data_IF_875290426880
#
_entry.id   IF_875290426880
#
_cell.length_a   1.000
_cell.length_b   1.000
_cell.length_c   1.000
_cell.angle_alpha   90.00
_cell.angle_beta   90.00
_cell.angle_gamma   90.00
#
_symmetry.space_group_name_H-M   'P 1'
#
loop_
_entity.id
_entity.type
_entity.pdbx_description
1 polymer ?
#
# COMPACT_ATOMS: atom_id res chain seq x y z
N UNK A 1 24.87 -10.50 17.59
CA UNK A 1 24.73 -10.98 18.85
C UNK A 1 24.34 -12.09 19.12
N UNK A 2 24.61 -13.27 19.70
CA UNK A 2 23.34 -14.10 19.96
C UNK A 2 22.75 -14.37 20.96
N UNK A 3 21.19 -14.72 20.68
CA UNK A 3 20.36 -14.19 21.58
C UNK A 3 20.17 -15.78 22.48
N UNK A 4 19.92 -15.21 23.83
CA UNK A 4 19.65 -16.25 24.79
C UNK A 4 18.89 -16.22 25.88
N UNK A 5 18.06 -17.19 25.98
CA UNK A 5 17.30 -17.91 27.07
C UNK A 5 15.79 -17.85 27.42
N UNK A 6 15.04 -18.62 27.74
CA UNK A 6 14.00 -19.13 27.18
C UNK A 6 12.87 -18.75 28.61
N UNK A 7 11.56 -18.29 28.57
CA UNK A 7 10.57 -18.17 28.85
C UNK A 7 9.49 -19.37 28.68
N UNK A 8 8.23 -19.65 29.91
CA UNK A 8 7.31 -20.22 29.88
C UNK A 8 5.76 -19.81 28.72
N UNK A 9 5.47 -20.91 27.85
CA UNK A 9 4.69 -20.82 26.98
C UNK A 9 3.11 -20.08 27.27
N UNK A 10 2.96 -19.82 29.07
CA UNK A 10 1.51 -19.29 29.90
C UNK A 10 1.85 -17.77 29.91
N UNK A 11 3.42 -17.59 29.34
CA UNK A 11 3.50 -15.78 28.98
C UNK A 11 3.34 -14.76 28.38
N UNK A 12 2.82 -15.55 27.29
CA UNK A 12 2.62 -15.25 25.74
C UNK A 12 1.01 -15.58 25.11
N UNK A 13 0.34 -16.18 26.14
CA UNK A 13 -1.26 -16.99 26.00
C UNK A 13 -2.09 -15.71 26.31
N UNK A 14 -1.81 -14.49 26.68
CA UNK A 14 -2.45 -13.68 27.12
C UNK A 14 -2.21 -12.33 26.01
N UNK A 15 -0.90 -13.02 25.45
CA UNK A 15 -0.67 -11.76 24.37
C UNK A 15 -0.63 -11.39 22.69
N UNK A 16 -1.41 -12.66 22.58
CA UNK A 16 -1.75 -12.31 21.30
C UNK A 16 -3.17 -13.82 20.96
N UNK A 17 -4.29 -13.05 21.31
CA UNK A 17 -5.37 -13.76 21.30
C UNK A 17 -6.02 -13.93 19.68
N UNK A 18 -6.80 -14.84 19.27
CA UNK A 18 -7.27 -13.95 18.13
C UNK A 18 -8.51 -12.81 17.97
N UNK A 19 -8.86 -12.74 18.93
CA UNK A 19 -10.12 -11.51 19.37
C UNK A 19 -8.44 -10.05 19.42
N UNK A 20 -7.58 -10.07 19.14
CA UNK A 20 -6.78 -8.94 19.21
C UNK A 20 -6.11 -8.74 17.52
N UNK A 21 -6.15 -9.89 17.05
CA UNK A 21 -5.64 -9.66 15.45
C UNK A 21 -6.19 -8.94 14.62
N UNK A 22 -7.54 -8.31 14.88
CA UNK A 22 -8.52 -7.30 14.15
C UNK A 22 -7.83 -5.76 14.64
N UNK A 23 -7.33 -5.49 15.83
CA UNK A 23 -6.76 -4.08 15.65
C UNK A 23 -5.38 -3.87 14.94
N UNK A 24 -4.82 -4.53 15.04
CA UNK A 24 -3.63 -5.05 14.62
C UNK A 24 -3.84 -4.85 12.88
N UNK A 25 -4.68 -5.33 12.20
CA UNK A 25 -5.05 -5.59 10.89
C UNK A 25 -5.73 -3.53 10.78
N UNK A 26 -6.51 -3.58 11.02
CA UNK A 26 -6.54 -2.39 11.16
C UNK A 26 -5.72 -1.16 11.46
N UNK A 27 -5.07 -1.08 12.04
CA UNK A 27 -3.63 -0.27 12.36
C UNK A 27 -2.57 -0.66 10.98
N UNK A 28 -2.34 -1.69 10.15
CA UNK A 28 -1.62 -2.09 9.24
C UNK A 28 -2.35 -1.31 7.90
N UNK A 29 -4.01 -1.49 7.82
CA UNK A 29 -4.13 -0.74 6.98
C UNK A 29 -4.40 0.70 6.80
N UNK A 30 -4.41 1.33 8.12
CA UNK A 30 -4.26 2.50 8.35
C UNK A 30 -2.70 2.90 7.45
N UNK A 31 -1.76 2.51 8.11
CA UNK A 31 -0.59 3.12 7.66
C UNK A 31 -0.49 2.86 6.79
N UNK A 32 -0.72 1.96 5.81
CA UNK A 32 -0.19 1.49 3.74
C UNK A 32 -1.00 3.21 3.06
N UNK A 33 -0.50 3.79 2.41
CA UNK A 33 -1.07 4.54 1.53
C UNK A 33 -1.68 4.21 0.52
N UNK A 34 -1.04 2.73 -0.50
CA UNK A 34 -2.42 2.35 -0.99
C UNK A 34 -3.31 1.91 -0.91
N UNK A 35 -3.55 1.39 0.47
CA UNK A 35 -4.63 0.57 0.79
C UNK A 35 -5.80 1.62 1.29
N UNK A 36 -5.76 3.03 1.61
CA UNK A 36 -6.41 4.00 1.61
C UNK A 36 -7.12 4.84 -0.03
N UNK A 37 -6.27 4.45 -0.78
CA UNK A 37 -6.92 5.07 -2.14
C UNK A 37 -7.28 4.43 -2.82
N UNK A 38 -6.84 2.55 -2.82
CA UNK A 38 -7.38 2.05 -3.87
C UNK A 38 -8.92 1.16 -2.88
N UNK A 39 -9.93 0.77 -3.46
CA UNK A 39 -10.95 0.49 -2.85
C UNK A 39 -10.74 -0.99 -2.44
N UNK A 40 -10.81 -1.43 -1.39
CA UNK A 40 -11.29 -3.17 -0.43
C UNK A 40 -11.93 -3.87 -0.97
N UNK A 41 -11.97 -4.86 -1.50
CA UNK A 41 -13.14 -5.68 -2.02
C UNK A 41 -12.63 -6.99 -0.74
N UNK A 42 -14.32 -7.64 -0.38
CA UNK A 42 -14.18 -9.04 0.35
C UNK A 42 -13.03 -10.14 -0.46
N UNK A 43 -12.45 -10.77 0.25
CA UNK A 43 -11.43 -12.18 -0.34
C UNK A 43 -12.01 -13.11 0.69
N UNK A 44 -12.02 -14.34 -0.31
CA UNK A 44 -12.13 -15.54 0.18
C UNK A 44 -10.68 -16.47 0.46
N UNK A 45 -10.80 -17.53 0.19
CA UNK A 45 -9.62 -18.57 0.73
C UNK A 45 -9.66 -18.77 -0.65
N UNK A 46 -9.74 -18.96 -1.37
CA UNK A 46 -10.00 -19.62 -3.10
C UNK A 46 -10.06 -18.04 -3.89
N UNK A 47 -9.70 -16.81 -3.22
CA UNK A 47 -9.64 -15.75 -4.67
C UNK A 47 -10.87 -15.14 -4.86
N UNK A 48 -11.23 -13.79 -5.44
CA UNK A 48 -12.22 -13.66 -5.72
C UNK A 48 -12.21 -12.98 -7.29
N UNK A 49 -13.41 -13.34 -7.78
CA UNK A 49 -13.54 -12.75 -8.92
C UNK A 49 -14.25 -11.46 -9.31
N UNK A 50 -13.31 -10.47 -9.76
CA UNK A 50 -13.80 -9.24 -10.11
C UNK A 50 -14.87 -8.35 -11.40
N UNK A 51 -15.49 -8.62 -11.92
CA UNK A 51 -15.86 -7.91 -13.04
C UNK A 51 -15.91 -6.89 -13.30
N UNK A 52 -15.21 -6.59 -14.74
CA UNK A 52 -14.64 -5.33 -15.24
C UNK A 52 -15.41 -5.22 -16.77
N UNK A 53 -15.85 -3.77 -16.63
CA UNK A 53 -16.90 -3.89 -17.79
C UNK A 53 -15.40 -2.54 -18.95
N UNK A 54 -15.14 -3.89 -19.89
CA UNK A 54 -14.05 -3.42 -21.12
C UNK A 54 -14.99 -2.77 -22.25
N UNK A 55 -16.20 -2.78 -22.66
CA UNK A 55 -16.87 -1.93 -23.44
C UNK A 55 -18.05 -1.35 -23.11
N UNK A 56 -18.28 -0.31 -23.13
CA UNK A 56 -19.93 -0.25 -23.11
C UNK A 56 -20.86 -0.12 -24.05
N UNK A 57 -21.75 0.14 -24.08
CA UNK A 57 -22.88 0.71 -25.22
C UNK A 57 -22.84 1.60 -25.42
N UNK A 58 -22.75 2.09 -26.97
CA UNK A 58 -23.23 3.29 -27.70
C UNK A 58 -24.51 3.40 -28.16
N UNK A 59 -25.21 4.77 -27.36
CA UNK A 59 -26.27 4.80 -27.74
C UNK A 59 -26.04 6.05 -29.35
N UNK A 60 -26.89 5.77 -30.01
CA UNK A 60 -26.94 7.03 -31.50
C UNK A 60 -28.32 7.41 -31.94
N UNK A 61 -28.54 8.32 -32.38
CA UNK A 61 -29.39 9.13 -32.57
C UNK A 61 -29.97 8.61 -34.37
N UNK A 62 -31.41 8.09 -33.73
CA UNK A 62 -32.28 7.78 -35.32
C UNK A 62 -33.28 8.27 -35.48
N UNK A 63 -33.32 8.69 -36.89
CA UNK A 63 -34.60 8.99 -37.60
C UNK A 63 -35.61 8.23 -37.56
N UNK A 64 -36.57 9.26 -37.93
CA UNK A 64 -38.37 8.18 -37.73
C UNK A 64 -38.12 6.77 -39.17
N UNK A 65 -39.05 5.69 -38.51
CA UNK A 65 -38.21 4.93 -39.21
C UNK A 65 -36.88 3.96 -39.90
N UNK A 66 -36.17 4.78 -39.21
CA UNK A 66 -34.33 4.15 -39.28
C UNK A 66 -34.09 3.02 -38.69
N UNK A 67 -33.08 2.07 -38.91
CA UNK A 67 -32.36 1.00 -38.25
C UNK A 67 -31.86 1.22 -37.26
N UNK A 68 -32.38 0.98 -36.07
CA UNK A 68 -31.55 1.07 -34.67
C UNK A 68 -30.18 0.24 -34.74
N UNK A 69 -29.51 0.60 -34.21
CA UNK A 69 -27.76 -0.26 -33.85
C UNK A 69 -27.89 -0.80 -33.03
N UNK A 70 -27.43 -1.95 -33.44
CA UNK A 70 -26.92 -2.54 -32.01
C UNK A 70 -25.96 -2.54 -31.77
N UNK A 71 -25.46 -2.13 -30.26
CA UNK A 71 -24.51 -2.03 -29.41
C UNK A 71 -23.93 -3.68 -28.34
N UNK A 72 -23.19 -4.23 -28.43
CA UNK A 72 -22.34 -4.51 -27.33
C UNK A 72 -21.85 -4.43 -26.44
N UNK A 73 -22.21 -4.96 -25.22
CA UNK A 73 -21.84 -4.39 -23.87
C UNK A 73 -20.92 -5.40 -23.16
N UNK A 74 -18.98 -5.48 -23.11
CA UNK A 74 -18.41 -6.53 -22.95
C UNK A 74 -17.93 -6.30 -21.70
N UNK A 75 -17.30 -7.55 -20.94
CA UNK A 75 -17.01 -7.88 -19.44
C UNK A 75 -16.26 -8.84 -19.66
N UNK A 76 -14.81 -8.33 -18.50
CA UNK A 76 -14.19 -9.11 -18.03
C UNK A 76 -13.86 -9.81 -17.10
N UNK A 77 -13.21 -10.67 -16.75
CA UNK A 77 -13.63 -11.33 -15.20
C UNK A 77 -11.93 -10.98 -14.32
N UNK A 78 -11.63 -10.25 -13.73
CA UNK A 78 -10.26 -9.95 -13.16
C UNK A 78 -10.09 -10.97 -12.17
N UNK A 79 -9.45 -11.73 -11.74
CA UNK A 79 -9.31 -12.50 -10.43
C UNK A 79 -8.02 -11.82 -9.74
N UNK A 80 -8.53 -12.08 -8.49
CA UNK A 80 -7.64 -11.53 -6.86
C UNK A 80 -7.45 -12.64 -6.43
N UNK A 81 -6.05 -13.11 -6.45
CA UNK A 81 -5.65 -14.30 -5.64
C UNK A 81 -5.00 -13.99 -4.64
N UNK A 82 -5.44 -14.56 -3.45
CA UNK A 82 -4.81 -14.35 -1.97
C UNK A 82 -3.74 -15.09 -1.86
N UNK A 83 -2.48 -14.25 -1.81
CA UNK A 83 -0.92 -14.52 -1.50
C UNK A 83 -0.59 -14.20 0.05
N UNK A 84 -0.10 -15.15 0.84
CA UNK A 84 0.33 -15.22 1.58
C UNK A 84 1.99 -14.37 2.20
N UNK A 85 1.30 -13.17 3.23
CA UNK A 85 2.70 -12.76 3.83
C UNK A 85 2.77 -12.91 5.00
N UNK A 86 4.03 -13.20 5.26
CA UNK A 86 4.14 -13.59 6.39
C UNK A 86 5.76 -12.92 7.12
N UNK A 87 5.35 -13.12 8.65
CA UNK A 87 6.97 -12.06 9.74
C UNK A 87 7.23 -12.94 10.66
N UNK A 88 8.59 -13.27 10.89
CA UNK A 88 9.00 -14.10 11.75
C UNK A 88 9.80 -13.06 12.29
N UNK A 89 9.56 -12.70 14.16
CA UNK A 89 10.07 -11.36 14.99
C UNK A 89 10.85 -12.79 16.16
N UNK A 90 12.20 -13.04 16.13
CA UNK A 90 12.36 -13.79 17.39
C UNK A 90 12.88 -12.98 18.38
N UNK A 91 12.65 -12.91 19.37
CA UNK A 91 13.14 -12.57 20.28
C UNK A 91 13.85 -13.35 21.81
N UNK A 92 15.08 -13.16 22.47
CA UNK A 92 15.11 -13.70 23.58
C UNK A 92 14.50 -13.78 24.83
N UNK A 93 13.91 -14.83 25.63
CA UNK A 93 13.32 -15.06 26.94
C UNK A 93 12.97 -14.33 27.84
N UNK A 94 14.70 -13.44 28.08
CA UNK A 94 14.74 -12.61 29.00
C UNK A 94 14.47 -11.49 28.83
N UNK A 95 14.53 -10.99 27.44
CA UNK A 95 13.89 -9.63 26.92
C UNK A 95 12.68 -9.83 27.35
N UNK A 96 11.75 -10.65 27.10
CA UNK A 96 10.05 -10.79 26.84
C UNK A 96 9.76 -10.84 28.19
N UNK A 97 10.83 -11.36 29.36
CA UNK A 97 10.74 -11.56 30.26
C UNK A 97 10.90 -9.79 31.20
N UNK A 98 11.96 -9.06 30.81
CA UNK A 98 12.44 -7.79 31.65
C UNK A 98 11.20 -6.75 30.69
N UNK A 99 10.95 -6.91 29.55
CA UNK A 99 10.04 -6.60 28.66
C UNK A 99 10.51 -5.02 28.82
N UNK A 100 11.85 -4.13 28.44
CA UNK A 100 12.46 -3.63 28.38
C UNK A 100 12.23 -2.12 27.62
N UNK A 101 11.25 -1.34 27.96
CA UNK A 101 10.94 -0.23 27.27
C UNK A 101 9.45 -0.73 26.53
N UNK A 102 8.87 -1.75 26.74
CA UNK A 102 7.69 -2.40 26.86
C UNK A 102 7.71 -2.93 25.19
N UNK A 103 8.61 -3.72 24.60
CA UNK A 103 9.28 -3.93 23.63
C UNK A 103 7.67 -5.07 23.26
N UNK A 104 7.13 -5.84 24.20
CA UNK A 104 6.02 -6.78 23.90
C UNK A 104 5.29 -5.93 23.58
N UNK A 105 4.40 -4.28 23.82
CA UNK A 105 3.81 -3.83 23.31
C UNK A 105 4.13 -3.23 21.82
N UNK A 106 5.53 -2.78 21.98
CA UNK A 106 5.99 -2.44 20.52
C UNK A 106 5.77 -3.11 19.37
N UNK A 107 5.80 -4.61 19.56
CA UNK A 107 5.93 -5.39 18.40
C UNK A 107 5.09 -5.61 17.41
N UNK A 108 3.58 -5.54 17.96
CA UNK A 108 2.40 -5.40 16.99
C UNK A 108 2.47 -4.01 16.04
N UNK A 109 2.48 -2.66 16.43
CA UNK A 109 3.02 -2.22 15.52
C UNK A 109 4.12 -2.14 14.50
N UNK A 110 5.22 -2.42 14.96
CA UNK A 110 6.22 -2.67 14.21
C UNK A 110 6.04 -3.79 12.92
N UNK A 111 4.79 -4.99 13.43
CA UNK A 111 4.97 -6.00 12.55
C UNK A 111 3.60 -5.20 11.17
N UNK A 112 2.53 -4.78 11.92
CA UNK A 112 1.67 -3.62 11.56
C UNK A 112 2.41 -3.03 10.25
N UNK A 113 3.12 -2.18 10.77
CA UNK A 113 4.14 -1.49 9.71
C UNK A 113 4.59 -2.11 8.44
N UNK A 114 5.64 -3.07 8.89
CA UNK A 114 6.08 -3.68 7.95
C UNK A 114 5.20 -4.73 6.88
N UNK A 115 4.10 -5.42 7.49
CA UNK A 115 2.69 -5.42 6.12
C UNK A 115 2.71 -4.70 5.87
N UNK A 116 2.16 -3.28 6.12
CA UNK A 116 2.04 -2.00 5.34
C UNK A 116 2.96 -1.66 4.13
N UNK A 117 4.22 -1.56 4.70
CA UNK A 117 5.38 -1.41 3.64
C UNK A 117 5.59 -2.60 2.78
N UNK A 118 5.36 -3.50 3.29
CA UNK A 118 5.78 -5.14 2.20
C UNK A 118 4.39 -4.99 0.95
N UNK A 119 3.07 -4.53 1.52
CA UNK A 119 2.09 -4.56 0.85
C UNK A 119 2.15 -3.50 0.04
N UNK A 120 2.85 -2.55 0.28
CA UNK A 120 3.37 -0.74 -0.47
C UNK A 120 3.58 -1.02 -1.99
N UNK A 121 5.25 -1.71 -1.33
CA UNK A 121 6.37 -2.16 -2.21
C UNK A 121 5.68 -3.26 -3.42
N UNK A 122 4.73 -3.96 -2.92
CA UNK A 122 3.95 -5.09 -4.29
C UNK A 122 3.05 -4.29 -4.81
N UNK A 123 2.71 -3.03 -4.68
CA UNK A 123 1.41 -3.00 -5.25
C UNK A 123 2.13 -1.96 -6.14
N UNK A 124 3.05 -0.82 -5.25
CA UNK A 124 3.64 0.06 -6.01
C UNK A 124 4.76 -0.29 -7.35
N UNK A 125 5.53 -1.57 -7.11
CA UNK A 125 6.58 -1.50 -8.11
C UNK A 125 6.92 -3.09 -7.99
N UNK A 126 6.13 -4.06 -7.53
CA UNK A 126 6.69 -5.93 -7.75
C UNK A 126 7.61 -5.86 -7.28
N UNK A 127 7.66 -5.32 -6.08
CA UNK A 127 9.12 -5.62 -5.25
C UNK A 127 8.51 -6.14 -3.80
N UNK A 128 9.49 -7.73 -3.76
CA UNK A 128 9.76 -8.80 -2.24
C UNK A 128 9.19 -7.56 -1.26
N UNK A 129 8.93 -7.92 0.03
CA UNK A 129 8.62 -7.16 1.41
C UNK A 129 9.60 -6.63 2.07
N UNK A 130 10.72 -7.71 1.61
CA UNK A 130 11.96 -7.29 2.17
C UNK A 130 13.05 -6.01 1.11
N UNK A 131 12.28 -5.24 -0.04
CA UNK A 131 12.80 -4.09 -1.14
C UNK A 131 13.85 -4.88 -1.86
N UNK A 132 13.44 -6.38 -2.11
CA UNK A 132 14.70 -7.27 -3.00
C UNK A 132 13.52 -8.70 -3.85
N UNK A 133 13.55 -9.09 -4.93
CA UNK A 133 12.88 -9.82 -5.57
C UNK A 133 11.62 -9.23 -6.47
N UNK A 134 10.95 -9.88 -6.84
CA UNK A 134 9.24 -9.75 -7.01
C UNK A 134 8.35 -9.89 -6.51
N UNK A 135 7.26 -9.31 -6.39
CA UNK A 135 6.23 -9.31 -5.70
C UNK A 135 5.51 -10.74 -6.14
N UNK A 136 4.25 -11.28 -5.12
CA UNK A 136 3.36 -12.41 -6.35
C UNK A 136 2.19 -11.63 -7.15
N UNK A 137 2.32 -9.85 -7.19
CA UNK A 137 1.11 -9.19 -8.09
C UNK A 137 1.67 -8.94 -9.33
N UNK A 138 0.86 -8.89 -10.14
CA UNK A 138 0.51 -8.59 -10.99
C UNK A 138 0.17 -7.15 -11.34
N UNK A 139 0.86 -6.49 -12.44
CA UNK A 139 0.61 -5.28 -12.70
C UNK A 139 0.39 -4.06 -12.07
N UNK A 140 1.74 -3.91 -11.40
CA UNK A 140 1.81 -2.77 -10.26
C UNK A 140 1.95 -1.68 -11.07
N UNK A 141 1.88 -0.55 -10.06
CA UNK A 141 1.63 1.15 -10.54
C UNK A 141 2.43 1.38 -11.44
N UNK A 142 3.72 1.27 -10.88
CA UNK A 142 4.97 1.42 -11.49
C UNK A 142 4.98 0.84 -13.31
N UNK A 143 4.05 0.02 -13.66
CA UNK A 143 4.17 -0.75 -14.80
C UNK A 143 3.63 0.25 -16.24
N UNK A 144 3.17 1.48 -15.76
CA UNK A 144 2.76 2.61 -16.10
C UNK A 144 3.63 2.68 -16.94
N UNK A 145 3.58 3.73 -18.22
CA UNK A 145 4.11 3.98 -19.26
C UNK A 145 4.41 5.80 -19.26
N UNK A 146 3.28 6.20 -18.68
CA UNK A 146 3.30 7.64 -18.55
C UNK A 146 4.28 8.11 -17.56
N UNK A 147 5.02 9.20 -17.12
CA UNK A 147 5.91 9.52 -16.32
C UNK A 147 5.85 11.42 -16.69
N UNK A 148 6.41 11.76 -15.24
CA UNK A 148 6.20 13.29 -15.45
C UNK A 148 7.90 13.51 -14.58
N UNK A 149 8.40 14.41 -14.49
CA UNK A 149 9.95 14.83 -14.02
C UNK A 149 8.74 15.70 -12.75
N UNK A 150 9.20 15.60 -11.56
CA UNK A 150 9.14 17.17 -10.49
C UNK A 150 10.11 17.48 -10.37
N UNK A 151 9.69 18.85 -10.83
CA UNK A 151 10.83 20.04 -10.45
C UNK A 151 11.53 20.57 -11.44
N UNK A 152 11.12 19.87 -12.88
CA UNK A 152 11.62 20.36 -14.15
C UNK A 152 10.57 21.77 -14.48
N UNK A 153 9.97 22.08 -14.23
CA UNK A 153 9.07 23.28 -14.51
C UNK A 153 9.55 24.51 -13.82
N UNK A 154 9.77 25.66 -14.34
CA UNK A 154 10.31 26.82 -13.55
C UNK A 154 9.29 27.46 -12.87
N UNK A 155 9.33 27.82 -11.55
CA UNK A 155 8.78 29.08 -11.01
C UNK A 155 7.32 29.72 -12.01
N UNK A 156 8.12 30.28 -12.97
CA UNK A 156 7.55 31.77 -13.22
C UNK A 156 5.85 30.50 -14.79
N UNK A 157 6.60 28.83 -14.46
CA UNK A 157 5.90 28.29 -15.34
C UNK A 157 4.92 27.70 -14.94
N UNK A 158 5.03 27.88 -13.64
CA UNK A 158 3.87 26.70 -12.39
C UNK A 158 4.73 26.27 -11.76
N UNK A 159 6.15 25.73 -11.70
CA UNK A 159 6.45 24.81 -10.95
C UNK A 159 6.30 23.48 -10.37
N UNK A 160 6.04 23.10 -9.45
CA UNK A 160 5.75 21.28 -9.14
C UNK A 160 4.19 21.36 -9.70
N UNK A 161 3.17 22.41 -9.01
CA UNK A 161 1.78 22.42 -9.46
C UNK A 161 1.67 22.26 -11.38
N UNK A 162 2.71 22.75 -12.00
CA UNK A 162 2.33 22.76 -13.66
C UNK A 162 2.64 21.14 -14.00
N UNK A 163 3.72 20.75 -13.29
CA UNK A 163 4.15 19.22 -13.39
C UNK A 163 3.48 18.15 -13.16
N UNK A 164 2.34 18.70 -12.19
CA UNK A 164 1.78 17.61 -11.19
C UNK A 164 0.34 17.59 -12.51
N UNK A 165 0.04 19.01 -12.97
CA UNK A 165 -1.38 18.90 -13.98
C UNK A 165 -0.66 18.23 -14.73
N UNK A 166 0.57 18.30 -15.37
CA UNK A 166 0.93 17.38 -16.85
C UNK A 166 0.90 16.46 -16.80
N UNK A 167 0.95 15.26 -15.68
CA UNK A 167 0.66 14.02 -15.23
C UNK A 167 -1.20 13.84 -15.53
N UNK A 168 -1.89 14.92 -15.03
CA UNK A 168 -2.96 14.96 -14.90
C UNK A 168 -3.30 14.96 -16.45
N UNK A 169 -2.73 15.48 -17.53
CA UNK A 169 -2.75 16.00 -19.16
C UNK A 169 -2.50 14.59 -19.84
N UNK A 170 -1.17 13.86 -19.09
CA UNK A 170 -1.70 12.46 -19.98
C UNK A 170 -2.40 11.48 -19.14
N UNK A 171 -3.15 11.34 -18.39
CA UNK A 171 -4.31 10.42 -18.26
C UNK A 171 -5.36 10.73 -19.14
N UNK A 172 -6.22 12.12 -18.82
CA UNK A 172 -7.09 12.97 -19.88
C UNK A 172 -6.94 12.86 -21.38
N UNK A 173 -5.97 13.11 -21.44
CA UNK A 173 -5.57 13.04 -23.18
C UNK A 173 -5.70 11.48 -24.04
N UNK A 174 -5.42 10.57 -22.54
CA UNK A 174 -6.03 9.19 -23.00
C UNK A 174 -7.15 8.50 -22.59
N UNK A 175 -8.01 9.72 -22.18
CA UNK A 175 -9.32 9.50 -22.00
C UNK A 175 -9.57 8.85 -20.26
N UNK A 176 -8.64 8.99 -19.90
CA UNK A 176 -8.35 8.52 -18.67
C UNK A 176 -8.94 9.38 -17.18
N UNK A 177 -9.05 9.14 -15.97
CA UNK A 177 -9.69 9.88 -15.13
C UNK A 177 -8.45 9.85 -13.81
N UNK A 178 -8.61 10.88 -13.39
CA UNK A 178 -7.59 11.33 -12.18
C UNK A 178 -8.53 11.11 -10.74
N UNK A 179 -8.19 10.29 -10.04
CA UNK A 179 -9.13 9.67 -8.43
C UNK A 179 -8.82 10.48 -7.30
N UNK A 180 -7.03 10.44 -7.54
CA UNK A 180 -6.54 10.52 -6.45
C UNK A 180 -4.68 10.46 -6.23
N UNK A 181 -4.23 11.14 -5.43
CA UNK A 181 -2.72 10.75 -5.31
C UNK A 181 -1.89 10.39 -4.54
N UNK A 182 -1.15 9.01 -4.66
CA UNK A 182 -0.02 8.82 -3.53
C UNK A 182 1.37 9.43 -3.85
N UNK A 183 1.74 9.87 -2.44
CA UNK A 183 2.53 10.65 -2.32
C UNK A 183 3.55 10.31 -1.46
N UNK A 184 4.97 10.22 -1.73
CA UNK A 184 5.95 10.30 -0.96
C UNK A 184 6.22 11.28 -0.01
N UNK A 185 6.86 11.10 1.35
CA UNK A 185 7.35 11.90 2.51
C UNK A 185 8.20 12.98 1.96
N UNK A 186 9.12 12.56 1.01
CA UNK A 186 10.70 13.50 0.22
C UNK A 186 9.53 14.55 -0.22
N UNK A 187 8.78 14.98 -0.74
CA UNK A 187 7.58 15.23 -1.45
C UNK A 187 7.13 16.62 -0.77
N UNK A 188 7.55 16.21 0.70
CA UNK A 188 6.58 17.22 2.07
C UNK A 188 7.26 18.49 1.57
N UNK A 189 8.49 18.31 1.62
CA UNK A 189 9.05 20.43 1.74
C UNK A 189 8.77 21.09 0.43
N UNK A 190 8.63 20.43 -1.35
CA UNK A 190 8.74 20.75 -2.13
C UNK A 190 7.11 21.38 -2.63
N UNK A 191 5.89 20.63 -1.81
CA UNK A 191 4.45 20.71 -1.59
C UNK A 191 4.27 21.91 -1.12
N UNK A 192 4.77 22.24 0.63
CA UNK A 192 4.74 23.19 1.29
C UNK A 192 5.41 24.17 0.43
N UNK A 193 6.53 24.34 -0.01
CA UNK A 193 7.03 25.41 -0.95
C UNK A 193 6.05 25.79 -2.47
N UNK A 194 5.38 25.34 -2.50
CA UNK A 194 4.40 25.37 -3.73
C UNK A 194 3.40 26.25 -2.89
N UNK A 195 3.03 27.76 -3.92
CA UNK A 195 2.25 29.07 -3.43
C UNK A 195 1.83 29.74 -4.56
N UNK A 196 0.62 29.80 -4.70
CA UNK A 196 0.28 30.11 -6.12
C UNK A 196 0.19 31.98 -6.19
N UNK A 197 0.30 32.90 -7.24
CA UNK A 197 0.87 33.56 -6.91
C UNK A 197 0.09 35.27 -6.06
N UNK A 198 -0.58 34.61 -5.29
CA UNK A 198 -1.22 35.12 -4.06
C UNK A 198 -0.91 34.61 -2.73
N UNK A 199 0.43 33.79 -2.98
CA UNK A 199 0.73 33.31 -1.47
C UNK A 199 -0.14 32.17 -0.96
N UNK A 200 -0.70 31.65 -1.96
CA UNK A 200 -2.03 30.27 -0.89
C UNK A 200 -0.99 29.39 -1.29
N UNK A 201 -0.67 28.33 -0.24
CA UNK A 201 -0.21 26.94 -0.56
C UNK A 201 -1.31 26.11 -1.56
N UNK A 202 -0.99 25.51 -2.33
CA UNK A 202 -1.37 24.47 -3.21
C UNK A 202 -1.65 23.35 -2.91
N UNK A 203 -1.20 22.77 -1.87
CA UNK A 203 -1.03 21.79 -0.82
C UNK A 203 -1.83 21.75 0.03
N UNK A 204 -3.05 21.22 1.13
CA UNK A 204 -3.53 21.61 2.17
C UNK A 204 -3.68 19.75 2.68
N UNK A 205 -3.11 19.98 4.05
CA UNK A 205 -3.37 18.91 4.91
C UNK A 205 -4.79 18.89 5.26
N UNK A 206 -5.37 17.46 5.85
CA UNK A 206 -6.46 17.74 6.51
C UNK A 206 -6.02 17.58 7.82
N UNK A 207 -6.71 18.06 8.76
CA UNK A 207 -6.73 18.00 10.07
C UNK A 207 -6.72 16.30 10.65
N UNK A 208 -5.55 15.95 10.92
CA UNK A 208 -5.17 14.46 11.67
C UNK A 208 -5.53 14.96 13.10
N UNK A 209 -6.36 14.13 14.14
CA UNK A 209 -6.12 14.25 15.77
C UNK A 209 -4.67 14.09 16.29
N UNK A 210 -3.98 15.09 16.50
CA UNK A 210 -2.46 15.06 17.02
C UNK A 210 -1.94 13.75 17.45
N UNK A 211 -2.83 12.38 17.85
CA UNK A 211 -2.59 11.35 18.49
C UNK A 211 -1.69 10.27 17.29
N UNK A 212 -2.48 10.23 16.41
CA UNK A 212 -2.31 9.51 15.20
C UNK A 212 -0.85 9.68 14.53
N UNK A 213 0.22 9.05 14.64
CA UNK A 213 1.56 8.94 14.20
C UNK A 213 1.41 7.48 12.91
N UNK A 214 0.83 8.33 12.41
CA UNK A 214 0.19 7.65 10.77
C UNK A 214 1.44 7.73 9.74
N UNK A 215 1.61 6.37 9.11
CA UNK A 215 2.73 6.53 7.83
C UNK A 215 1.66 7.09 6.77
N UNK A 216 1.09 7.33 6.79
CA UNK A 216 -0.30 7.74 5.65
C UNK A 216 -1.07 9.39 6.02
N UNK A 217 -0.38 10.05 5.27
CA UNK A 217 -1.22 11.50 6.13
C UNK A 217 -2.31 11.82 4.94
N UNK A 218 -3.59 12.19 5.22
CA UNK A 218 -4.58 12.31 4.20
C UNK A 218 -4.52 13.90 3.81
N UNK A 219 -4.82 14.33 2.70
CA UNK A 219 -4.16 15.41 2.50
C UNK A 219 -4.85 15.93 1.11
N UNK A 220 -5.07 17.03 0.23
CA UNK A 220 -5.74 17.63 -0.83
C UNK A 220 -4.12 18.19 -1.76
N UNK A 221 -4.57 17.77 -2.81
CA UNK A 221 -4.19 17.97 -4.20
C UNK A 221 -4.96 18.10 -5.57
N UNK A 222 -4.60 19.38 -6.33
CA UNK A 222 -5.54 19.54 -7.37
C UNK A 222 -6.88 19.56 -6.70
N UNK A 223 -7.83 19.49 -5.74
CA UNK A 223 -8.59 19.17 -5.05
C UNK A 223 -9.16 17.93 -5.18
N UNK A 224 -8.10 16.66 -4.80
CA UNK A 224 -7.98 15.27 -5.07
C UNK A 224 -7.59 14.50 -3.51
N UNK A 225 -8.35 13.80 -3.33
CA UNK A 225 -7.35 13.16 -2.18
C UNK A 225 -6.02 12.60 -2.37
N UNK A 226 -5.59 13.02 -1.71
CA UNK A 226 -4.02 12.65 -1.72
C UNK A 226 -3.99 11.97 0.06
N UNK A 227 -2.53 10.96 0.17
CA UNK A 227 -2.21 10.58 0.87
C UNK A 227 -0.60 10.17 1.04
N UNK A 228 0.27 11.13 1.78
CA UNK A 228 1.50 11.08 2.05
C UNK A 228 1.61 10.05 2.58
N UNK A 229 3.15 9.44 2.69
CA UNK A 229 3.80 8.57 3.43
C UNK A 229 4.85 7.84 3.05
N UNK A 230 5.86 7.36 4.06
CA UNK A 230 6.95 6.55 3.83
C UNK A 230 6.64 5.28 3.35
N UNK A 231 7.24 5.01 2.10
CA UNK A 231 7.18 3.73 1.34
C UNK A 231 6.25 3.89 -0.09
N UNK A 232 5.74 5.22 -0.05
CA UNK A 232 5.12 5.41 -1.81
C UNK A 232 6.22 5.44 -2.70
N UNK A 233 7.52 6.01 -2.27
CA UNK A 233 8.71 6.05 -2.88
C UNK A 233 9.87 5.17 -3.03
N UNK A 234 10.12 5.05 -4.43
CA UNK A 234 10.93 3.68 -4.93
C UNK A 234 12.09 4.11 -5.75
N UNK A 235 13.45 4.22 -5.69
CA UNK A 235 14.42 4.85 -7.05
C UNK A 235 14.08 6.41 -7.34
N UNK A 236 13.36 6.73 -8.43
CA UNK A 236 13.33 7.91 -8.56
C UNK A 236 11.70 7.84 -8.42
N UNK A 237 10.69 7.16 -8.70
CA UNK A 237 9.57 7.43 -8.23
C UNK A 237 9.44 8.14 -7.21
N UNK A 238 8.48 9.32 -6.74
CA UNK A 238 8.33 9.83 -5.40
C UNK A 238 6.93 9.95 -5.51
N UNK A 239 5.90 9.87 -6.63
CA UNK A 239 4.65 9.93 -6.35
C UNK A 239 4.30 9.36 -7.52
N UNK A 240 2.05 8.72 -7.08
CA UNK A 240 1.36 8.38 -8.16
C UNK A 240 0.41 8.91 -8.36
N UNK A 241 -0.49 9.44 -9.23
CA UNK A 241 -1.50 9.90 -9.66
C UNK A 241 -2.23 8.91 -10.61
N UNK A 242 -3.70 9.02 -10.34
CA UNK A 242 -4.28 8.16 -11.06
C UNK A 242 -5.78 7.61 -11.51
N UNK A 243 -6.20 6.43 -11.86
CA UNK A 243 -7.53 6.00 -11.16
C UNK A 243 -7.80 5.05 -9.98
N UNK A 244 -7.40 5.41 -9.01
CA UNK A 244 -7.80 4.04 -8.05
C UNK A 244 -8.71 2.98 -7.96
N UNK A 245 -9.39 3.71 -8.49
CA UNK A 245 -10.76 2.48 -8.19
C UNK A 245 -10.64 1.68 -9.66
N UNK A 246 -9.25 1.93 -10.26
CA UNK A 246 -9.20 0.83 -11.42
C UNK A 246 -8.39 -0.32 -10.67
N UNK A 247 -8.07 -0.41 -9.59
CA UNK A 247 -7.49 -1.61 -8.95
C UNK A 247 -8.38 -1.69 -7.61
N UNK A 248 -8.73 -2.78 -7.12
CA UNK A 248 -8.46 -3.53 -6.00
C UNK A 248 -7.63 -4.11 -5.57
N UNK A 249 -7.72 -4.15 -4.09
CA UNK A 249 -7.11 -5.15 -3.17
C UNK A 249 -8.20 -5.87 -1.87
N UNK A 250 -7.88 -7.00 -0.99
CA UNK A 250 -8.61 -7.55 -0.19
C UNK A 250 -7.29 -8.34 0.62
N UNK A 251 -8.07 -8.83 2.01
CA UNK A 251 -7.72 -9.89 2.28
C UNK A 251 -8.63 -10.68 3.37
N UNK A 252 -7.48 -11.93 3.39
CA UNK A 252 -8.58 -12.94 3.80
C UNK A 252 -8.42 -13.51 5.13
N UNK A 253 -9.64 -12.72 6.15
CA UNK A 253 -9.63 -13.04 7.76
C UNK A 253 -8.66 -11.35 7.85
N UNK A 254 -7.93 -12.42 9.12
CA UNK A 254 -7.30 -10.80 9.35
C UNK A 254 -5.68 -11.85 10.12
N UNK A 255 -5.23 -10.96 10.10
CA UNK A 255 -3.10 -11.47 10.86
C UNK A 255 -3.51 -12.64 12.12
N UNK A 256 -3.01 -13.27 11.86
CA UNK A 256 -3.01 -14.76 12.38
C UNK A 256 -1.08 -14.27 13.05
N UNK A 257 -1.20 -14.65 14.45
CA UNK A 257 0.08 -15.24 15.14
C UNK A 257 -0.05 -16.21 15.90
N UNK A 258 1.38 -16.99 15.71
CA UNK A 258 1.94 -17.79 16.52
C UNK A 258 2.96 -17.61 17.38
N UNK A 259 3.21 -18.17 18.24
CA UNK A 259 3.92 -18.09 18.95
C UNK A 259 4.58 -19.33 19.52
N UNK A 260 6.08 -20.00 19.63
CA UNK A 260 6.68 -21.17 19.31
C UNK A 260 7.89 -20.82 20.40
N UNK A 261 8.10 -21.98 21.34
CA UNK A 261 9.53 -21.80 21.95
C UNK A 261 10.69 -23.05 21.42
N UNK A 262 10.12 -24.33 20.73
CA UNK A 262 10.37 -25.32 20.47
C UNK A 262 11.12 -25.66 18.88
N UNK A 263 10.55 -24.70 17.92
CA UNK A 263 10.64 -24.31 16.65
C UNK A 263 12.20 -24.23 16.25
N UNK A 264 12.13 -24.59 15.20
CA UNK A 264 13.80 -24.81 14.89
C UNK A 264 13.89 -23.64 13.70
N UNK A 265 13.87 -22.44 13.81
CA UNK A 265 13.80 -21.25 12.75
C UNK A 265 15.77 -20.88 11.82
N UNK A 266 15.36 -20.21 10.73
CA UNK A 266 16.68 -20.25 10.36
C UNK A 266 17.09 -18.57 10.78
N UNK A 267 18.20 -18.56 11.44
CA UNK A 267 18.65 -17.21 11.37
C UNK A 267 19.89 -16.91 11.16
N UNK A 268 19.96 -15.88 10.35
CA UNK A 268 21.49 -15.80 9.34
C UNK A 268 22.04 -16.57 8.26
N UNK A 269 21.28 -17.44 8.14
CA UNK A 269 21.15 -18.72 7.15
C UNK A 269 21.57 -19.44 7.85
N UNK A 270 21.43 -19.85 9.46
CA UNK A 270 21.83 -20.81 9.89
C UNK A 270 20.66 -21.67 10.65
N UNK A 271 20.14 -22.76 10.59
CA UNK A 271 19.45 -23.40 11.24
C UNK A 271 19.51 -23.46 13.05
N UNK A 272 18.61 -22.82 13.71
CA UNK A 272 18.37 -22.48 15.32
C UNK A 272 17.58 -22.92 15.91
N UNK A 273 17.83 -23.60 16.75
CA UNK A 273 17.02 -24.36 17.57
C UNK A 273 16.67 -23.63 18.76
N UNK A 274 15.06 -22.86 18.80
CA UNK A 274 14.58 -21.79 19.89
C UNK A 274 14.58 -22.53 21.05
N UNK A 275 14.51 -24.11 21.44
CA UNK A 275 14.61 -24.00 22.79
C UNK A 275 15.97 -24.88 23.35
N UNK A 276 17.23 -24.57 22.52
CA UNK A 276 18.23 -24.97 23.09
C UNK A 276 19.45 -23.63 22.97
N UNK A 277 18.42 -22.64 21.98
CA UNK A 277 19.26 -21.27 22.28
C UNK A 277 18.60 -20.09 23.56
N UNK A 278 17.42 -20.95 23.93
CA UNK A 278 16.45 -19.90 24.85
C UNK A 278 15.43 -18.75 24.14
N UNK A 279 15.42 -19.30 22.97
CA UNK A 279 14.41 -18.03 22.12
C UNK A 279 13.15 -18.52 21.97
N UNK A 280 12.14 -17.35 21.93
CA UNK A 280 10.78 -17.66 21.84
C UNK A 280 11.02 -16.77 20.04
N UNK A 281 9.72 -17.77 19.21
CA UNK A 281 9.73 -16.96 17.74
C UNK A 281 7.86 -16.77 17.84
N UNK A 282 7.79 -14.88 16.95
CA UNK A 282 6.25 -14.95 16.85
C UNK A 282 6.29 -14.81 15.02
N UNK A 283 5.34 -15.62 14.82
CA UNK A 283 5.58 -15.59 13.84
C UNK A 283 4.08 -14.84 12.94
N UNK A 284 4.07 -14.03 12.32
CA UNK A 284 2.60 -13.10 12.08
C UNK A 284 2.38 -13.55 10.35
N UNK A 285 1.43 -14.14 10.45
CA UNK A 285 0.98 -13.96 8.69
C UNK A 285 -0.21 -13.60 8.68
N UNK A 286 -0.44 -12.94 7.20
CA UNK A 286 -2.12 -12.28 6.82
C UNK A 286 -2.14 -12.92 5.25
N UNK A 287 -2.82 -12.68 4.90
CA UNK A 287 -2.99 -13.16 3.06
C UNK A 287 -3.44 -11.99 2.37
N UNK A 288 -2.64 -11.06 1.42
CA UNK A 288 -3.45 -10.64 0.44
C UNK A 288 -4.03 -10.76 -0.36
N UNK A 289 -4.86 -10.35 -1.08
CA UNK A 289 -4.67 -9.88 -2.82
C UNK A 289 -4.67 -9.07 -3.32
N UNK A 290 -4.17 -8.45 -4.72
CA UNK A 290 -4.44 -6.99 -5.38
C UNK A 290 -4.55 -7.39 -7.00
N UNK A 291 -5.06 -6.69 -7.57
CA UNK A 291 -5.83 -6.33 -9.08
C UNK A 291 -5.35 -5.36 -9.86
N UNK A 292 -4.79 -5.01 -10.56
CA UNK A 292 -5.28 -3.66 -11.70
C UNK A 292 -5.75 -3.96 -12.65
N UNK A 293 -6.85 -3.01 -13.06
CA UNK A 293 -7.69 -3.65 -14.39
C UNK A 293 -6.48 -2.59 -15.23
N UNK A 294 -6.10 -1.89 -15.19
CA UNK A 294 -5.51 -0.82 -16.53
C UNK A 294 -4.63 0.20 -15.62
N UNK A 295 -3.28 -0.48 -16.15
CA UNK A 295 -2.12 -0.16 -15.74
C UNK A 295 -1.65 1.31 -16.21
N UNK A 296 -2.28 1.64 -17.81
CA UNK A 296 -2.91 2.94 -18.40
C UNK A 296 -3.23 4.04 -17.54
N UNK A 297 -3.99 4.02 -16.65
CA UNK A 297 -5.21 4.72 -15.62
C UNK A 297 -4.26 5.54 -14.95
N UNK A 298 -2.82 5.55 -14.72
CA UNK A 298 -1.90 5.45 -13.81
C UNK A 298 -0.93 6.33 -14.16
N UNK A 299 -0.30 7.05 -13.57
CA UNK A 299 1.16 8.18 -13.95
C UNK A 299 1.89 7.99 -12.63
N UNK A 300 2.97 8.11 -13.08
CA UNK A 300 4.36 8.09 -11.84
C UNK A 300 5.00 9.52 -12.38
N UNK A 301 5.31 9.74 -11.02
CA UNK A 301 5.80 11.25 -10.84
C UNK A 301 7.46 11.01 -10.57
N UNK A 302 8.45 11.36 -11.22
CA UNK A 302 10.04 11.06 -11.13
C UNK A 302 10.45 12.00 -10.44
N UNK A 303 11.23 11.98 -9.52
CA UNK A 303 11.97 13.18 -8.58
C UNK A 303 13.03 13.62 -10.13
N UNK A 304 13.25 14.87 -10.59
CA UNK A 304 14.33 15.50 -11.38
C UNK A 304 15.62 15.98 -10.18
N UNK A 305 16.68 14.87 -10.35
CA UNK A 305 17.64 14.81 -9.68
C UNK A 305 19.19 14.68 -10.46
#
# INVERSE_FOLDING_TARGET
>A
MAITAATKTTDFDGFLSPAESAPIFDDARRQSVFQQLIPQTPLGINGQKVPVVTAKPTANWVGEASQKPATAMEMDLLYIEPEKLAAIAVLSAEVVRANPGNINGQLRPYLAEAFAIAFDLAVGYDIGGDGTGTSPFSNPLSATTKSVEIGESTQEEGGIHADLVAGMKLLVDDGKKLSGFALDDVLEPALWGAVDKSGRPLYTDLPTDAVSQTIARPGRLLNRPSFMGEGVGHGDVVAFGGDFRKAAWGVVGGISYRVSTEATVTINGSLTSLWENNLVAVLAEAEYGYVNSDVASFVKYLDAS
#
